data_IF_121349134774
#
_entry.id   IF_121349134774
#
_cell.length_a   1.000
_cell.length_b   1.000
_cell.length_c   1.000
_cell.angle_alpha   90.00
_cell.angle_beta   90.00
_cell.angle_gamma   90.00
#
_symmetry.space_group_name_H-M   'P 1'
#
loop_
_entity.id
_entity.type
_entity.pdbx_description
1 polymer ?
#
# COMPACT_ATOMS: atom_id res chain seq x y z
N UNK A 1 11.22 9.46 0.64
CA UNK A 1 11.47 7.77 1.62
C UNK A 1 10.89 7.15 0.69
N UNK A 2 11.61 6.07 0.79
CA UNK A 2 11.26 4.93 -0.35
C UNK A 2 10.00 4.26 0.47
N UNK A 3 9.27 3.80 -0.11
CA UNK A 3 8.37 3.00 0.24
C UNK A 3 8.91 1.95 0.03
N UNK A 4 8.57 0.93 0.88
CA UNK A 4 8.83 -1.16 0.65
C UNK A 4 7.61 -1.81 1.09
N UNK A 5 7.91 -2.88 0.49
CA UNK A 5 6.53 -4.23 0.68
C UNK A 5 6.34 -4.70 2.28
N UNK A 6 7.71 -4.07 3.13
CA UNK A 6 7.73 -4.56 4.21
C UNK A 6 6.66 -3.59 5.71
N UNK A 7 6.33 -2.29 4.82
CA UNK A 7 5.56 -1.81 5.57
C UNK A 7 4.31 -1.85 5.70
N UNK A 8 3.58 -1.47 6.71
CA UNK A 8 1.98 -1.91 7.14
C UNK A 8 1.31 -1.15 6.45
N UNK A 9 0.05 -1.54 6.08
CA UNK A 9 -0.97 -0.67 4.93
C UNK A 9 -1.10 0.88 5.95
N UNK A 10 -1.20 0.69 7.93
CA UNK A 10 -1.36 1.92 8.51
C UNK A 10 -0.28 2.64 8.76
N UNK A 11 1.13 2.05 8.27
CA UNK A 11 2.91 2.70 8.15
C UNK A 11 1.88 3.71 6.89
N UNK A 12 1.81 3.32 5.89
CA UNK A 12 1.71 3.38 4.58
C UNK A 12 0.92 4.91 4.67
N UNK A 13 -0.76 4.65 5.24
CA UNK A 13 -1.85 5.76 5.06
C UNK A 13 -1.48 7.11 5.71
N UNK A 14 -0.06 6.81 6.44
CA UNK A 14 0.48 7.84 7.13
C UNK A 14 1.74 8.96 6.65
N UNK A 15 2.25 7.83 5.44
CA UNK A 15 3.23 8.61 4.74
C UNK A 15 2.55 10.09 3.74
N UNK A 16 1.30 9.55 3.10
CA UNK A 16 0.96 10.55 2.31
C UNK A 16 -0.24 10.65 2.04
N UNK A 17 -1.08 11.51 1.87
CA UNK A 17 -2.66 11.53 1.55
C UNK A 17 -2.72 10.85 0.70
N UNK A 18 -2.44 11.17 -0.65
CA UNK A 18 -2.33 10.16 -1.76
C UNK A 18 -1.86 8.70 -1.85
N UNK A 19 -1.18 8.33 -0.41
CA UNK A 19 -1.41 6.58 -0.50
C UNK A 19 -2.90 5.75 -0.30
N UNK A 20 -3.84 6.39 0.28
CA UNK A 20 -5.08 5.92 0.19
C UNK A 20 -5.96 5.81 -1.15
N UNK A 21 -5.99 6.42 -1.75
CA UNK A 21 -6.56 6.24 -3.29
C UNK A 21 -5.62 5.65 -4.51
N UNK A 22 -4.42 5.56 -4.12
CA UNK A 22 -3.51 4.62 -4.89
C UNK A 22 -3.69 3.00 -4.52
N UNK A 23 -3.97 3.29 -3.19
CA UNK A 23 -4.11 1.48 -2.64
C UNK A 23 -5.95 1.14 -3.44
N UNK A 24 -6.78 2.04 -3.10
CA UNK A 24 -7.96 1.64 -3.28
C UNK A 24 -8.01 1.34 -5.26
N UNK A 25 -7.29 2.55 -6.06
CA UNK A 25 -7.10 2.03 -7.25
C UNK A 25 -6.68 0.51 -7.70
N UNK A 26 -5.81 0.25 -6.90
CA UNK A 26 -5.01 -1.23 -6.99
C UNK A 26 -6.11 -2.17 -6.71
N UNK A 27 -7.00 -2.29 -5.49
CA UNK A 27 -8.37 -2.88 -5.11
C UNK A 27 -8.04 -3.31 -3.84
N UNK A 28 -7.29 -2.55 -3.04
CA UNK A 28 -7.44 -2.57 -1.60
C UNK A 28 -8.57 -1.35 -1.06
N UNK A 29 -9.78 -1.79 -0.58
CA UNK A 29 -10.91 -1.37 -0.74
C UNK A 29 -10.96 -0.91 0.88
N UNK A 30 -10.06 -2.41 1.80
CA UNK A 30 -10.47 -2.57 3.07
C UNK A 30 -9.65 -1.48 3.97
N UNK A 31 -9.30 -0.31 3.52
CA UNK A 31 -8.30 0.56 4.43
C UNK A 31 -8.71 0.90 6.33
N UNK A 32 -9.70 1.11 5.74
CA UNK A 32 -10.31 1.36 7.31
C UNK A 32 -10.36 0.22 8.22
N UNK A 33 -10.36 -0.97 7.65
CA UNK A 33 -9.86 -1.96 9.32
C UNK A 33 -9.09 -2.22 10.49
N UNK A 34 -9.42 -2.12 11.36
CA UNK A 34 -7.93 -2.67 12.07
C UNK A 34 -7.30 -3.47 11.97
N UNK A 35 -7.94 -4.29 11.46
CA UNK A 35 -6.91 -6.13 11.46
C UNK A 35 -6.08 -5.80 9.81
N UNK A 36 -6.63 -4.85 8.96
CA UNK A 36 -5.95 -4.68 7.48
C UNK A 36 -4.51 -3.42 7.33
N UNK A 37 -5.12 -2.70 8.33
CA UNK A 37 -3.93 -2.02 8.57
C UNK A 37 -2.64 -2.53 9.59
N UNK A 38 -2.81 -3.34 10.03
CA UNK A 38 -1.70 -4.53 10.51
C UNK A 38 -1.18 -5.06 9.82
N UNK A 39 -1.72 -5.34 8.33
CA UNK A 39 -1.34 -6.50 7.38
C UNK A 39 -0.16 -5.96 6.54
N UNK A 40 1.38 -5.95 6.21
CA UNK A 40 2.05 -5.52 5.47
C UNK A 40 1.56 -5.49 4.02
N UNK A 41 2.23 -4.51 2.90
CA UNK A 41 2.27 -4.26 2.00
C UNK A 41 2.25 -5.84 0.87
N UNK A 42 2.70 -6.44 1.18
CA UNK A 42 3.62 -7.80 0.70
C UNK A 42 1.86 -8.63 1.20
N UNK A 43 2.01 -8.94 2.46
CA UNK A 43 0.63 -9.64 2.79
C UNK A 43 -0.43 -9.49 2.41
N UNK A 44 -0.74 -8.31 1.76
CA UNK A 44 -2.63 -7.65 1.35
C UNK A 44 -2.43 -7.90 -0.16
N UNK A 45 -1.05 -7.24 -0.86
CA UNK A 45 -1.09 -7.76 -2.47
C UNK A 45 -1.03 -9.67 -2.86
N UNK A 46 -0.70 -10.17 -1.40
CA UNK A 46 -0.53 -11.92 -1.96
C UNK A 46 -2.26 -12.25 -1.77
N UNK A 47 -3.03 -11.70 -0.68
CA UNK A 47 -4.49 -12.00 -0.91
C UNK A 47 -5.11 -11.10 -1.82
N UNK A 48 -5.20 -10.79 -2.40
CA UNK A 48 -6.02 -9.84 -3.37
C UNK A 48 -5.32 -10.05 -5.00
N UNK A 49 -3.73 -10.69 -4.50
CA UNK A 49 -3.79 -11.02 -6.33
C UNK A 49 -2.50 -10.08 -7.11
N UNK A 50 -2.52 -9.24 -6.34
CA UNK A 50 -1.81 -8.12 -6.82
C UNK A 50 -0.15 -8.24 -7.22
N UNK A 51 0.61 -7.62 -7.99
CA UNK A 51 1.94 -7.89 -7.60
C UNK A 51 2.39 -6.96 -7.32
N UNK A 52 3.27 -7.12 -5.95
CA UNK A 52 3.71 -5.88 -4.66
C UNK A 52 4.92 -5.11 -5.19
N UNK A 53 5.54 -5.82 -6.22
CA UNK A 53 6.76 -5.41 -6.66
C UNK A 53 6.32 -4.12 -7.86
N UNK A 54 5.55 -4.21 -8.73
CA UNK A 54 4.97 -3.46 -9.91
C UNK A 54 4.13 -1.92 -9.24
N UNK A 55 3.05 -2.61 -7.66
CA UNK A 55 2.52 -1.30 -6.87
C UNK A 55 3.61 -0.22 -6.05
N UNK A 56 4.46 -1.29 -5.42
CA UNK A 56 5.80 -0.42 -4.59
C UNK A 56 6.63 0.86 -5.82
N UNK A 57 6.93 0.01 -6.63
CA UNK A 57 7.27 0.76 -7.71
C UNK A 57 6.11 2.09 -8.59
N UNK A 58 5.36 1.82 -8.74
CA UNK A 58 4.29 2.97 -8.76
C UNK A 58 3.93 4.00 -7.89
N UNK A 59 4.07 3.74 -6.84
CA UNK A 59 3.96 4.22 -5.57
C UNK A 59 4.75 5.20 -5.46
N UNK A 60 6.10 4.62 -5.57
CA UNK A 60 7.07 5.50 -5.27
C UNK A 60 7.62 6.87 -6.59
N UNK A 61 7.36 6.25 -7.76
CA UNK A 61 6.92 7.22 -8.59
C UNK A 61 6.00 8.34 -8.43
N UNK A 62 4.79 7.90 -8.48
CA UNK A 62 3.54 9.03 -8.17
C UNK A 62 4.05 10.27 -6.54
N UNK A 63 4.86 9.67 -5.76
CA UNK A 63 5.62 10.28 -4.69
C UNK A 63 6.96 10.94 -4.67
N UNK A 64 7.44 10.97 -6.11
CA UNK A 64 8.70 11.30 -6.67
C UNK A 64 10.02 11.00 -5.58
N UNK A 65 9.86 9.50 -4.82
CA UNK A 65 10.16 8.78 -3.59
C UNK A 65 11.64 8.54 -3.94
#
# INVERSE_FOLDING_TARGET
MEINKNMTIGELLMVNDNIAPILMRAGMHCLGCPSSQMETLEEACMVHGIDCDVLVSQINEILGA
#
